data_IF_101371409693
#
_entry.id   IF_101371409693
#
_cell.length_a   1.000
_cell.length_b   1.000
_cell.length_c   1.000
_cell.angle_alpha   90.00
_cell.angle_beta   90.00
_cell.angle_gamma   90.00
#
_symmetry.space_group_name_H-M   'P 1'
#
loop_
_entity.id
_entity.type
_entity.pdbx_description
1 polymer ?
#
# COMPACT_ATOMS: atom_id res chain seq x y z
N UNK A 1 -0.77 3.19 -34.38
CA UNK A 1 1.08 2.73 -34.49
C UNK A 1 0.94 2.81 -33.19
N UNK A 2 2.47 1.75 -33.31
CA UNK A 2 2.96 1.31 -31.45
C UNK A 2 3.94 1.82 -31.37
N UNK A 3 4.32 2.00 -30.00
CA UNK A 3 5.38 2.54 -29.73
C UNK A 3 6.40 1.98 -29.32
N UNK A 4 7.59 2.52 -29.30
CA UNK A 4 9.05 1.30 -29.23
C UNK A 4 9.01 1.45 -28.08
N UNK A 5 10.43 0.65 -27.75
CA UNK A 5 10.21 -0.37 -26.40
C UNK A 5 10.85 1.15 -25.41
N UNK A 6 11.58 2.12 -26.22
CA UNK A 6 12.26 3.28 -25.33
C UNK A 6 11.65 4.02 -25.19
N UNK A 7 10.50 4.56 -25.77
CA UNK A 7 8.57 5.45 -25.42
C UNK A 7 8.17 4.60 -23.99
N UNK A 8 8.12 3.16 -24.40
CA UNK A 8 7.28 2.55 -22.72
C UNK A 8 8.18 3.22 -21.64
N UNK A 9 9.19 2.78 -21.57
CA UNK A 9 11.01 2.75 -20.86
C UNK A 9 10.67 4.51 -20.41
N UNK A 10 10.27 4.97 -20.89
CA UNK A 10 10.29 6.68 -20.88
C UNK A 10 8.76 7.00 -20.10
N UNK A 11 7.75 6.39 -20.49
CA UNK A 11 6.32 6.40 -19.66
C UNK A 11 6.40 5.80 -18.14
N UNK A 12 7.19 4.41 -18.09
CA UNK A 12 7.80 4.06 -17.00
C UNK A 12 8.53 4.91 -15.83
N UNK A 13 9.20 5.49 -16.49
CA UNK A 13 10.35 6.46 -15.94
C UNK A 13 9.94 7.50 -15.34
N UNK A 14 8.85 8.33 -16.05
CA UNK A 14 8.32 9.29 -15.92
C UNK A 14 7.08 9.59 -14.77
N UNK A 15 6.68 8.10 -14.41
CA UNK A 15 5.60 7.67 -13.21
C UNK A 15 6.70 7.32 -12.48
N UNK A 16 7.95 6.71 -12.11
CA UNK A 16 8.62 6.32 -10.88
C UNK A 16 9.05 7.87 -10.38
N UNK A 17 9.47 8.60 -11.31
CA UNK A 17 10.04 10.26 -10.89
C UNK A 17 9.25 10.95 -10.75
N UNK A 18 8.06 11.25 -11.25
CA UNK A 18 7.39 11.97 -10.91
C UNK A 18 5.88 11.90 -10.24
N UNK A 19 5.42 10.69 -9.80
CA UNK A 19 4.33 10.16 -9.44
C UNK A 19 4.77 9.34 -8.58
N UNK A 20 6.18 9.32 -7.98
CA UNK A 20 6.45 7.72 -6.76
C UNK A 20 5.37 6.46 -6.91
N UNK A 21 5.66 6.01 -8.51
CA UNK A 21 5.24 4.94 -8.45
C UNK A 21 6.17 3.58 -8.38
N UNK A 22 7.62 3.60 -7.14
CA UNK A 22 9.10 3.53 -7.44
C UNK A 22 8.52 1.71 -6.43
N UNK A 23 7.71 1.98 -5.70
CA UNK A 23 7.46 0.38 -4.75
C UNK A 23 6.46 0.04 -5.06
N UNK A 24 6.06 0.03 -6.32
CA UNK A 24 4.17 0.31 -6.84
C UNK A 24 4.27 -1.15 -8.09
N UNK A 25 5.05 -2.01 -8.38
CA UNK A 25 5.34 -2.66 -10.08
C UNK A 25 4.02 -3.04 -10.33
N UNK A 26 3.06 -3.71 -9.33
CA UNK A 26 2.01 -3.90 -10.01
C UNK A 26 0.99 -3.36 -10.86
N UNK A 27 0.63 -1.56 -9.95
CA UNK A 27 -0.09 -0.40 -10.18
C UNK A 27 0.60 -0.08 -11.39
N UNK A 28 1.82 0.08 -11.21
CA UNK A 28 2.76 1.00 -12.44
C UNK A 28 2.49 0.10 -13.38
N UNK A 29 2.77 -1.06 -13.64
CA UNK A 29 2.89 -2.10 -15.10
C UNK A 29 1.41 -1.79 -15.69
N UNK A 30 0.28 -2.35 -15.13
CA UNK A 30 -0.97 -1.75 -15.52
C UNK A 30 -1.28 -0.44 -16.03
N UNK A 31 -1.12 0.62 -15.05
CA UNK A 31 -1.02 2.03 -15.66
C UNK A 31 -0.25 2.43 -16.52
N UNK A 32 1.73 1.92 -17.17
CA UNK A 32 2.31 1.97 -17.95
C UNK A 32 1.11 1.63 -19.50
N UNK A 33 0.44 0.14 -19.22
CA UNK A 33 0.29 -0.20 -20.64
C UNK A 33 -1.21 0.56 -20.91
N UNK A 34 -2.12 0.96 -19.90
CA UNK A 34 -3.30 1.99 -20.06
C UNK A 34 -2.70 3.08 -20.89
N UNK A 35 -1.63 4.15 -20.17
CA UNK A 35 -1.24 5.29 -20.54
C UNK A 35 -0.78 5.29 -22.33
N UNK A 36 0.69 3.80 -22.48
CA UNK A 36 0.54 3.44 -23.55
C UNK A 36 -0.06 3.40 -24.86
N UNK A 37 -1.51 2.34 -24.38
CA UNK A 37 -2.50 2.41 -25.77
C UNK A 37 -3.42 3.59 -25.19
N UNK A 38 -3.40 4.97 -24.75
CA UNK A 38 -3.97 5.82 -25.17
C UNK A 38 -2.98 6.99 -25.93
N UNK A 39 -1.64 6.29 -25.74
CA UNK A 39 -0.95 7.70 -26.75
C UNK A 39 -0.99 7.03 -27.98
N UNK A 40 -0.70 5.51 -27.98
CA UNK A 40 -1.15 5.01 -29.11
C UNK A 40 -2.32 5.70 -30.32
N UNK A 41 -3.16 5.40 -29.54
CA UNK A 41 -4.32 5.91 -29.94
C UNK A 41 -4.71 7.96 -30.54
N UNK A 42 -3.69 8.29 -30.20
CA UNK A 42 -3.69 9.85 -29.65
C UNK A 42 -3.11 10.04 -30.80
N UNK A 43 -1.66 9.18 -31.35
CA UNK A 43 -0.90 9.45 -32.20
C UNK A 43 -1.46 8.81 -33.59
N UNK A 44 -2.64 7.74 -33.60
CA UNK A 44 -3.21 7.36 -34.55
C UNK A 44 -4.36 8.29 -35.17
N UNK A 45 -5.15 8.93 -33.81
CA UNK A 45 -6.48 9.93 -34.40
C UNK A 45 -6.10 11.66 -34.84
N UNK A 46 -5.16 11.72 -34.12
CA UNK A 46 -4.42 13.42 -34.10
C UNK A 46 -3.38 13.47 -34.77
N UNK A 47 -2.88 12.14 -35.45
CA UNK A 47 -1.42 12.17 -35.96
C UNK A 47 -0.73 13.30 -35.43
N UNK A 48 -0.25 13.16 -33.90
CA UNK A 48 0.72 13.73 -33.32
C UNK A 48 1.84 12.91 -32.91
N UNK A 49 2.93 14.05 -32.80
CA UNK A 49 4.27 13.51 -32.20
C UNK A 49 3.83 12.51 -30.83
N UNK A 50 5.15 11.60 -30.67
CA UNK A 50 4.97 11.21 -29.69
C UNK A 50 5.25 11.99 -28.06
N UNK A 51 5.29 13.01 -28.27
CA UNK A 51 6.02 14.68 -27.30
C UNK A 51 4.54 14.83 -26.92
N UNK A 52 3.99 15.31 -27.76
CA UNK A 52 2.81 15.63 -27.87
C UNK A 52 1.50 14.93 -27.14
N UNK A 53 1.33 13.59 -28.03
CA UNK A 53 0.38 13.19 -27.17
C UNK A 53 0.99 12.24 -26.01
N UNK A 54 2.25 12.45 -25.67
CA UNK A 54 1.89 11.99 -24.03
C UNK A 54 2.39 12.88 -23.22
N UNK A 55 2.26 14.06 -23.43
CA UNK A 55 1.96 15.32 -22.37
C UNK A 55 0.27 15.79 -22.24
N UNK A 56 -0.45 15.60 -23.86
CA UNK A 56 -1.94 15.78 -23.53
C UNK A 56 -2.21 14.41 -22.59
N UNK A 57 -1.95 13.17 -22.67
CA UNK A 57 -2.81 12.10 -22.06
C UNK A 57 -1.64 12.00 -20.67
N UNK A 58 -0.81 12.30 -20.17
CA UNK A 58 -0.32 12.48 -19.09
C UNK A 58 -1.18 13.82 -18.27
N UNK A 59 -1.33 14.67 -18.69
CA UNK A 59 -2.32 15.70 -17.79
C UNK A 59 -3.71 15.44 -17.92
N UNK A 60 -3.97 14.63 -18.47
CA UNK A 60 -5.72 13.25 -18.20
C UNK A 60 -5.47 12.78 -17.30
N UNK A 61 -4.23 12.12 -16.86
CA UNK A 61 -4.39 11.32 -16.05
C UNK A 61 -3.21 12.08 -14.44
N UNK A 62 -3.02 13.25 -14.96
CA UNK A 62 -2.49 13.85 -13.37
C UNK A 62 -3.09 14.12 -12.01
N UNK A 63 -4.41 14.19 -12.44
CA UNK A 63 -5.21 14.31 -11.37
C UNK A 63 -5.46 12.76 -10.28
N UNK A 64 -5.11 11.57 -11.18
CA UNK A 64 -5.43 10.35 -10.45
C UNK A 64 -4.03 9.93 -10.06
N UNK A 65 -3.18 10.27 -10.69
CA UNK A 65 -1.29 9.63 -10.57
C UNK A 65 -0.57 10.44 -10.00
N UNK A 66 -0.91 11.59 -9.87
CA UNK A 66 0.19 12.54 -8.74
C UNK A 66 -0.36 12.53 -7.79
N UNK A 67 0.21 12.34 -7.01
CA UNK A 67 0.63 12.21 -5.00
C UNK A 67 -0.24 13.58 -4.64
N UNK A 68 -1.56 13.86 -3.92
CA UNK A 68 -1.95 14.84 -3.16
C UNK A 68 -1.50 15.16 -1.61
N UNK A 69 -1.43 16.37 -1.52
CA UNK A 69 -1.24 17.00 0.08
C UNK A 69 -2.39 16.85 0.62
N UNK A 70 -3.53 16.59 0.83
CA UNK A 70 -4.32 16.52 1.48
C UNK A 70 -4.78 14.64 1.72
N UNK A 71 -4.09 13.93 0.99
CA UNK A 71 -3.93 12.52 1.12
C UNK A 71 -3.50 12.09 2.49
N UNK A 72 -4.54 11.03 2.96
CA UNK A 72 -3.89 10.42 4.26
C UNK A 72 -2.86 9.32 4.31
N UNK A 73 -2.21 9.30 3.09
CA UNK A 73 -1.02 8.72 2.77
C UNK A 73 -0.13 9.79 1.88
N UNK A 74 0.78 10.06 2.91
CA UNK A 74 1.83 11.37 1.99
C UNK A 74 2.50 10.85 1.32
N UNK A 75 2.69 11.34 0.02
CA UNK A 75 3.92 11.05 -1.02
C UNK A 75 3.01 9.81 -1.64
N UNK A 76 2.22 9.10 -1.69
CA UNK A 76 1.47 8.32 -2.34
C UNK A 76 0.38 8.35 -3.53
N UNK A 77 0.64 7.64 -4.63
CA UNK A 77 -0.22 8.38 -6.10
C UNK A 77 -1.84 8.19 -5.51
N UNK A 78 -2.65 9.16 -5.91
CA UNK A 78 -3.88 9.02 -5.23
C UNK A 78 -4.41 7.98 -5.67
N UNK A 79 -4.59 7.03 -7.17
CA UNK A 79 -4.99 5.98 -7.73
C UNK A 79 -4.76 5.16 -6.28
N UNK A 80 -4.02 4.84 -5.99
CA UNK A 80 -3.18 4.11 -5.02
C UNK A 80 -4.03 4.19 -3.28
N UNK A 81 -4.06 5.73 -2.92
CA UNK A 81 -4.68 5.91 -2.01
C UNK A 81 -6.36 5.78 -1.96
N UNK A 82 -6.61 5.50 -2.96
CA UNK A 82 -8.35 4.97 -3.22
C UNK A 82 -8.50 3.19 -3.30
N UNK A 83 -7.19 2.65 -3.40
CA UNK A 83 -7.38 1.15 -3.54
C UNK A 83 -6.73 0.78 -1.78
N UNK A 84 -5.68 1.42 -1.55
CA UNK A 84 -5.85 1.62 -0.09
C UNK A 84 -6.60 1.65 0.92
N UNK A 85 -7.70 3.04 0.85
CA UNK A 85 -8.74 2.98 1.73
C UNK A 85 -9.79 1.87 1.48
N UNK A 86 -10.18 1.14 0.55
CA UNK A 86 -11.00 0.06 -0.13
C UNK A 86 -10.27 -1.15 0.55
N UNK A 87 -8.86 -1.40 1.09
CA UNK A 87 -8.06 -2.33 1.98
C UNK A 87 -8.92 -2.10 3.49
N UNK A 88 -8.31 -0.37 4.00
CA UNK A 88 -9.06 -0.24 5.05
C UNK A 88 -10.33 -0.48 5.68
N UNK A 89 -11.24 -0.16 5.09
CA UNK A 89 -12.20 -1.15 5.29
C UNK A 89 -12.81 -2.64 5.20
N UNK A 90 -11.97 -3.14 4.34
CA UNK A 90 -12.04 -4.34 4.28
C UNK A 90 -11.63 -5.13 5.83
N UNK A 91 -10.16 -4.49 5.94
CA UNK A 91 -9.68 -5.39 7.44
C UNK A 91 -10.43 -4.72 8.36
N UNK A 92 -10.78 -3.36 8.49
CA UNK A 92 -11.78 -2.87 9.56
C UNK A 92 -13.05 -3.49 10.01
N UNK A 93 -13.94 -4.16 8.97
CA UNK A 93 -14.87 -4.78 8.96
C UNK A 93 -14.78 -6.74 9.46
N UNK A 94 -13.48 -6.79 8.88
CA UNK A 94 -12.94 -8.40 9.83
C UNK A 94 -12.37 -8.54 10.83
N UNK A 95 -11.53 -6.98 11.07
CA UNK A 95 -11.41 -6.96 12.51
C UNK A 95 -12.29 -6.75 13.40
N UNK A 96 -13.17 -6.05 13.43
CA UNK A 96 -14.37 -5.73 14.20
C UNK A 96 -15.17 -7.44 14.97
N UNK A 97 -15.80 -8.52 13.88
CA UNK A 97 -15.83 -9.96 14.88
C UNK A 97 -14.76 -10.51 15.32
N UNK A 98 -13.07 -10.74 14.83
CA UNK A 98 -12.29 -10.89 15.78
C UNK A 98 -12.14 -10.65 17.44
N UNK A 99 -12.02 -8.94 16.82
CA UNK A 99 -12.10 -8.29 18.23
C UNK A 99 -13.24 -8.91 19.24
N UNK A 100 -14.66 -9.08 18.65
CA UNK A 100 -15.47 -9.24 19.95
C UNK A 100 -15.15 -10.77 20.29
N UNK A 101 -14.96 -11.92 19.70
CA UNK A 101 -14.68 -13.15 19.95
C UNK A 101 -13.36 -13.00 20.68
N UNK A 102 -12.42 -12.55 20.56
CA UNK A 102 -11.18 -12.16 21.39
C UNK A 102 -11.89 -11.28 22.91
N UNK A 103 -12.47 -10.52 22.58
CA UNK A 103 -12.93 -10.15 23.86
C UNK A 103 -13.90 -11.13 24.93
N UNK A 104 -14.51 -11.50 24.30
CA UNK A 104 -15.64 -12.74 25.07
C UNK A 104 -14.60 -13.99 25.60
N UNK A 105 -13.75 -14.47 24.61
CA UNK A 105 -12.28 -15.40 24.91
C UNK A 105 -11.66 -15.33 26.39
N UNK A 106 -11.55 -13.59 26.38
CA UNK A 106 -10.65 -13.27 27.38
C UNK A 106 -11.33 -13.34 28.76
N UNK A 107 -13.16 -12.50 28.63
CA UNK A 107 -13.74 -12.86 29.45
C UNK A 107 -14.48 -14.70 30.55
N UNK A 108 -14.24 -15.32 29.66
CA UNK A 108 -14.48 -16.54 30.04
C UNK A 108 -12.95 -17.00 30.30
N UNK A 109 -11.75 -16.95 30.52
CA UNK A 109 -10.47 -16.99 30.65
C UNK A 109 -10.16 -16.26 31.95
N UNK A 110 -11.02 -15.50 31.96
CA UNK A 110 -10.85 -14.75 33.62
C UNK A 110 -11.52 -15.17 34.55
N UNK A 111 -12.51 -15.73 34.54
CA UNK A 111 -13.69 -16.34 35.02
C UNK A 111 -12.85 -17.47 35.60
N UNK A 112 -12.07 -18.35 34.79
CA UNK A 112 -11.04 -19.21 35.46
C UNK A 112 -9.60 -19.14 36.41
N UNK A 113 -9.40 -17.76 36.50
CA UNK A 113 -7.99 -17.10 36.94
C UNK A 113 -7.05 -17.71 36.00
N UNK A 114 -7.42 -17.63 35.08
CA UNK A 114 -6.25 -17.97 33.91
C UNK A 114 -5.75 -16.40 33.48
N UNK A 115 -4.43 -16.64 34.04
CA UNK A 115 -3.62 -14.95 33.86
C UNK A 115 -3.58 -14.88 32.47
N UNK A 116 -4.03 -13.84 31.96
CA UNK A 116 -4.18 -12.88 30.63
C UNK A 116 -2.76 -12.77 30.32
N UNK A 117 -1.71 -11.83 30.89
CA UNK A 117 -0.71 -12.70 30.36
C UNK A 117 -0.02 -13.25 29.75
N UNK A 118 -0.31 -14.18 30.14
CA UNK A 118 0.18 -15.96 28.93
C UNK A 118 -0.51 -16.22 28.05
N UNK A 119 -1.96 -15.36 27.94
CA UNK A 119 -2.19 -15.21 26.53
C UNK A 119 -1.83 -13.57 25.31
N UNK A 120 -1.49 -12.91 26.11
CA UNK A 120 -0.70 -11.84 25.32
C UNK A 120 0.36 -12.32 24.94
N UNK A 121 0.80 -13.09 25.70
CA UNK A 121 2.89 -13.63 24.89
C UNK A 121 2.57 -13.81 23.76
N UNK A 122 1.76 -14.76 23.36
CA UNK A 122 1.95 -15.02 21.72
C UNK A 122 1.24 -14.09 20.87
N UNK A 123 0.51 -13.09 21.08
CA UNK A 123 0.09 -12.47 20.36
C UNK A 123 1.42 -11.39 20.44
N UNK A 124 1.79 -10.79 21.42
CA UNK A 124 3.28 -10.06 21.10
C UNK A 124 4.52 -11.07 20.29
N UNK A 125 4.80 -12.18 20.13
CA UNK A 125 5.56 -12.82 19.16
C UNK A 125 5.37 -12.66 18.18
N UNK A 126 3.89 -12.86 17.80
CA UNK A 126 3.39 -13.28 16.36
C UNK A 126 3.41 -11.63 15.80
N UNK A 127 3.42 -10.41 16.56
CA UNK A 127 3.41 -8.88 16.55
C UNK A 127 5.08 -8.51 15.76
N UNK A 128 5.92 -9.23 16.61
CA UNK A 128 7.28 -8.91 16.67
C UNK A 128 7.79 -9.61 15.60
N UNK A 129 7.28 -10.72 15.11
CA UNK A 129 7.71 -11.52 14.02
C UNK A 129 7.62 -10.82 12.85
N UNK A 130 6.23 -10.59 12.69
CA UNK A 130 5.62 -10.13 11.50
C UNK A 130 6.43 -8.54 11.51
N UNK A 131 6.39 -7.74 12.26
CA UNK A 131 7.19 -6.40 11.76
C UNK A 131 8.64 -6.84 11.66
N UNK A 132 9.81 -7.37 12.17
CA UNK A 132 10.99 -8.07 11.97
C UNK A 132 10.49 -8.63 10.21
N UNK A 133 9.84 -9.64 9.75
CA UNK A 133 9.72 -9.40 8.88
C UNK A 133 9.35 -8.51 7.71
N UNK A 134 8.59 -7.52 7.87
CA UNK A 134 8.25 -5.95 7.12
C UNK A 134 10.05 -5.27 6.72
N UNK A 135 10.04 -5.07 7.82
CA UNK A 135 11.35 -4.90 8.05
C UNK A 135 12.78 -5.21 6.89
N UNK A 136 12.78 -6.50 7.15
CA UNK A 136 13.75 -7.42 6.16
C UNK A 136 13.25 -7.80 4.81
N UNK A 137 12.07 -7.06 4.46
CA UNK A 137 11.39 -6.96 3.11
C UNK A 137 11.74 -5.94 2.80
N UNK A 138 11.82 -4.73 3.34
CA UNK A 138 12.29 -3.53 3.43
C UNK A 138 14.00 -3.32 2.90
N UNK A 139 14.60 -3.68 4.01
CA UNK A 139 15.95 -3.74 3.56
C UNK A 139 15.93 -4.45 2.20
N UNK A 140 15.43 -5.72 1.86
CA UNK A 140 15.72 -6.45 1.08
C UNK A 140 15.10 -5.57 -0.42
N UNK A 141 14.79 -4.71 -0.30
CA UNK A 141 14.34 -3.92 -1.28
C UNK A 141 13.01 -4.86 -2.11
N UNK A 142 12.56 -5.74 -1.42
CA UNK A 142 11.72 -6.80 -2.06
C UNK A 142 10.12 -6.51 -1.89
N UNK A 143 10.04 -5.60 -1.62
CA UNK A 143 8.51 -4.45 -1.62
C UNK A 143 8.13 -3.62 -3.07
N UNK A 144 7.23 -4.68 -4.18
CA UNK A 144 7.40 -4.17 -4.90
C UNK A 144 5.74 -4.92 -5.69
N UNK A 145 5.19 -4.65 -4.58
CA UNK A 145 3.33 -4.61 -4.73
C UNK A 145 2.73 -3.52 -4.01
N UNK A 146 1.89 -2.98 -4.30
CA UNK A 146 0.70 -2.27 -3.17
C UNK A 146 0.28 -2.48 -2.18
N UNK A 147 -0.19 -4.08 -2.05
CA UNK A 147 -0.22 -4.85 -0.59
C UNK A 147 0.94 -4.43 -0.29
N UNK A 148 2.02 -4.80 -0.30
CA UNK A 148 3.15 -5.03 0.29
C UNK A 148 3.54 -3.62 0.91
N UNK A 149 3.31 -2.60 0.21
CA UNK A 149 3.45 -1.06 0.66
C UNK A 149 2.64 -0.40 1.27
N UNK A 150 1.35 -1.00 0.92
CA UNK A 150 0.13 -0.98 2.28
C UNK A 150 0.73 -1.42 3.83
N UNK A 151 1.08 -2.51 3.51
CA UNK A 151 1.46 -3.22 4.74
C UNK A 151 2.28 -1.94 5.63
N UNK A 152 3.52 -2.17 4.60
CA UNK A 152 4.78 -1.18 5.64
C UNK A 152 4.12 0.25 6.42
N UNK A 153 3.36 1.27 5.17
CA UNK A 153 2.98 2.19 5.82
C UNK A 153 2.18 2.44 6.49
N UNK A 154 1.03 0.90 7.30
CA UNK A 154 -0.08 1.67 7.91
C UNK A 154 0.27 0.59 8.57
N UNK A 155 0.08 -0.62 8.26
CA UNK A 155 0.09 -1.75 9.37
C UNK A 155 1.21 -2.56 10.30
N UNK A 156 2.43 -1.35 9.79
CA UNK A 156 4.04 -1.60 10.62
C UNK A 156 3.72 -0.70 11.67
N UNK A 157 3.55 0.76 11.60
CA UNK A 157 3.24 2.22 12.20
C UNK A 157 2.66 1.64 13.29
N UNK A 158 1.16 0.71 13.37
CA UNK A 158 -0.15 0.59 14.13
C UNK A 158 0.59 -0.60 15.06
N UNK A 159 1.04 -1.77 14.32
CA UNK A 159 1.28 -2.91 14.83
C UNK A 159 2.55 -2.38 16.05
N UNK A 160 3.46 -1.42 15.68
CA UNK A 160 4.94 -1.46 16.49
C UNK A 160 3.78 -0.18 17.57
N UNK A 161 3.18 0.52 17.64
CA UNK A 161 2.15 1.09 18.56
C UNK A 161 1.62 0.03 19.73
N UNK A 162 1.04 -0.46 18.93
CA UNK A 162 0.55 -1.54 19.96
C UNK A 162 1.65 -2.73 20.92
N UNK A 163 2.13 -2.79 19.97
CA UNK A 163 3.43 -3.62 20.70
C UNK A 163 3.79 -2.94 21.85
N UNK A 164 4.34 -1.52 21.70
CA UNK A 164 4.81 -0.87 22.97
C UNK A 164 4.21 -1.18 23.97
N UNK A 165 2.13 -0.79 23.59
CA UNK A 165 1.26 -0.40 24.54
C UNK A 165 1.25 -1.60 25.10
N UNK A 166 1.14 -2.95 24.87
CA UNK A 166 1.26 -4.12 25.31
C UNK A 166 2.17 -4.34 25.96
N UNK A 167 3.63 -4.39 25.94
CA UNK A 167 5.18 -4.36 26.17
C UNK A 167 5.50 -3.31 27.40
N UNK A 168 4.56 -2.32 27.81
CA UNK A 168 5.03 -1.88 28.70
C UNK A 168 3.80 -1.95 29.61
N UNK A 169 2.67 -2.53 29.48
CA UNK A 169 1.16 -2.90 30.35
C UNK A 169 2.07 -4.43 30.96
N UNK A 170 3.00 -5.20 30.61
CA UNK A 170 3.36 -6.81 31.08
C UNK A 170 4.35 -5.71 32.33
N UNK A 171 5.53 -4.90 32.01
CA UNK A 171 6.37 -5.05 33.07
C UNK A 171 5.96 -3.98 34.34
N UNK A 172 4.52 -3.20 33.99
CA UNK A 172 4.22 -2.95 34.95
C UNK A 172 3.45 -3.82 35.92
#
# INVERSE_FOLDING_TARGET
>A
MKLSTEQIDFIETALIEKCNFKDLDDVRMELTDHIATEIEAEMGNSKLLFDDAFVKVMTRWNPMILPKSWSRYENVPYIVCKLWKSLDWKFQFAAIPVAVLMSYFFFLLQERDFSVYLLLLPILFCGIISNIYLLYRKFTNKINSTLSSYALHKIFKLSLGMLLFIGLNILV
#
